data_IF_045293508057
#
_entry.id   IF_045293508057
#
_cell.length_a   1.000
_cell.length_b   1.000
_cell.length_c   1.000
_cell.angle_alpha   90.00
_cell.angle_beta   90.00
_cell.angle_gamma   90.00
#
_symmetry.space_group_name_H-M   'P 1'
#
loop_
_entity.id
_entity.type
_entity.pdbx_description
1 polymer ?
#
# COMPACT_ATOMS: atom_id res chain seq x y z
N UNK A 1 23.13 3.10 20.55
CA UNK A 1 23.15 2.14 19.21
C UNK A 1 21.97 2.26 18.27
N UNK A 2 22.37 2.83 16.90
CA UNK A 2 21.70 3.15 15.77
C UNK A 2 20.75 2.15 15.71
N UNK A 3 19.46 1.61 15.58
CA UNK A 3 19.19 1.18 14.96
C UNK A 3 19.05 0.69 13.23
N UNK A 4 19.69 -1.06 12.95
CA UNK A 4 19.72 -0.94 11.33
C UNK A 4 18.73 -0.16 10.87
N UNK A 5 17.73 -0.24 10.95
CA UNK A 5 16.55 -0.08 10.09
C UNK A 5 16.31 1.68 9.80
N UNK A 6 16.93 2.38 10.86
CA UNK A 6 16.81 3.63 10.32
C UNK A 6 17.77 4.26 8.92
N UNK A 7 18.63 3.26 8.41
CA UNK A 7 19.46 3.43 7.48
C UNK A 7 18.15 3.35 6.43
N UNK A 8 17.16 3.32 6.05
CA UNK A 8 16.31 2.88 5.35
C UNK A 8 15.02 3.93 5.82
N UNK A 9 15.02 4.80 6.63
CA UNK A 9 13.49 5.72 7.12
C UNK A 9 13.97 7.31 5.69
N UNK A 10 13.59 7.68 5.19
CA UNK A 10 13.76 8.53 4.39
C UNK A 10 13.08 9.71 5.28
N UNK A 11 14.75 10.42 5.93
CA UNK A 11 15.04 11.56 6.46
C UNK A 11 14.56 13.12 6.15
N UNK A 12 13.72 13.85 6.64
CA UNK A 12 13.74 14.94 5.70
C UNK A 12 13.75 16.10 6.97
N UNK A 13 14.12 17.46 6.81
CA UNK A 13 14.45 18.30 7.71
C UNK A 13 13.08 19.40 8.45
N UNK A 14 12.01 18.67 7.35
CA UNK A 14 10.59 19.14 7.34
C UNK A 14 10.00 18.47 8.85
N UNK A 15 9.71 19.12 9.95
CA UNK A 15 9.29 18.97 11.36
C UNK A 15 7.80 17.86 10.75
N UNK A 16 7.58 17.22 11.84
CA UNK A 16 5.87 16.27 11.55
C UNK A 16 5.21 17.16 12.20
N UNK A 17 4.24 17.12 11.39
CA UNK A 17 2.98 18.72 11.53
C UNK A 17 2.15 17.70 12.58
N UNK A 18 1.73 17.98 13.89
CA UNK A 18 0.78 17.47 14.26
C UNK A 18 -0.45 18.90 14.63
N UNK A 19 -1.68 18.65 13.93
CA UNK A 19 -2.82 19.74 14.41
C UNK A 19 -3.07 19.47 16.06
N UNK A 20 -3.52 20.99 16.19
CA UNK A 20 -3.67 20.74 17.25
C UNK A 20 -5.52 20.33 17.15
N UNK A 21 -5.89 19.65 18.23
CA UNK A 21 -7.30 18.52 18.17
C UNK A 21 -7.98 19.67 19.60
N UNK A 22 -8.96 19.74 19.05
CA UNK A 22 -10.47 19.87 19.65
C UNK A 22 -10.84 19.50 20.41
N UNK A 23 -11.26 19.71 21.60
CA UNK A 23 -12.40 18.28 22.57
C UNK A 23 -13.22 18.23 21.57
N UNK A 24 -14.36 18.18 20.38
CA UNK A 24 -14.66 18.00 19.71
C UNK A 24 -14.10 17.21 18.72
N UNK A 25 -13.26 17.31 18.22
CA UNK A 25 -11.93 16.28 17.24
C UNK A 25 -11.77 15.28 17.65
N UNK A 26 -11.28 15.04 19.00
CA UNK A 26 -10.96 14.23 19.88
C UNK A 26 -11.82 13.13 20.35
N UNK A 27 -13.45 13.54 20.26
CA UNK A 27 -14.83 13.25 20.55
C UNK A 27 -15.65 12.26 19.33
N UNK A 28 -14.73 13.04 18.05
CA UNK A 28 -15.21 12.52 17.26
C UNK A 28 -14.08 11.19 16.63
N UNK A 29 -12.62 11.55 16.80
CA UNK A 29 -11.77 10.37 16.37
C UNK A 29 -12.16 9.19 17.37
N UNK A 30 -12.53 8.99 18.77
CA UNK A 30 -12.80 8.40 19.70
C UNK A 30 -13.92 7.13 19.04
N UNK A 31 -14.95 8.04 18.63
CA UNK A 31 -16.17 7.01 18.04
C UNK A 31 -15.96 6.48 16.89
N UNK A 32 -15.10 7.47 16.20
CA UNK A 32 -14.60 6.61 15.08
C UNK A 32 -13.58 5.37 15.01
N UNK A 33 -13.22 5.45 16.67
CA UNK A 33 -12.17 4.57 16.80
C UNK A 33 -12.95 3.01 17.29
N UNK A 34 -13.82 3.32 18.31
CA UNK A 34 -14.80 2.65 18.55
C UNK A 34 -15.82 1.65 17.17
N UNK A 35 -15.99 1.99 16.64
CA UNK A 35 -16.60 1.69 15.28
C UNK A 35 -15.74 1.27 14.31
N UNK A 36 -14.50 1.48 14.83
CA UNK A 36 -13.52 0.77 13.79
C UNK A 36 -13.07 -0.63 14.35
N UNK A 37 -13.14 -0.77 15.48
CA UNK A 37 -12.59 -1.73 16.57
C UNK A 37 -13.57 -2.55 16.43
N UNK A 38 -14.89 -2.13 17.18
CA UNK A 38 -16.16 -3.46 16.49
C UNK A 38 -15.74 -3.79 15.14
N UNK A 39 -15.81 -3.24 14.28
CA UNK A 39 -16.07 -3.73 12.93
C UNK A 39 -15.21 -4.19 12.53
N UNK A 40 -14.12 -4.30 12.97
CA UNK A 40 -12.67 -5.38 12.71
C UNK A 40 -12.73 -6.55 13.33
N UNK A 41 -13.58 -6.57 14.64
CA UNK A 41 -13.77 -7.75 15.67
C UNK A 41 -14.42 -8.46 15.40
N UNK A 42 -15.76 -7.60 14.28
CA UNK A 42 -17.06 -8.66 13.74
C UNK A 42 -16.59 -9.31 12.36
N UNK A 43 -15.21 -8.38 11.36
CA UNK A 43 -14.72 -8.92 10.35
C UNK A 43 -14.12 -10.12 10.62
N UNK A 44 -13.29 -10.14 11.35
CA UNK A 44 -11.94 -11.01 11.43
C UNK A 44 -12.85 -12.98 11.52
N UNK A 45 -14.34 -12.80 12.68
CA UNK A 45 -15.03 -14.50 12.05
C UNK A 45 -15.36 -14.93 10.96
N UNK A 46 -16.32 -13.77 10.45
CA UNK A 46 -16.65 -13.82 8.62
C UNK A 46 -15.54 -13.77 7.98
N UNK A 47 -14.04 -13.07 8.00
CA UNK A 47 -12.95 -13.84 7.07
C UNK A 47 -12.47 -15.02 7.44
N UNK A 48 -12.65 -15.62 8.41
CA UNK A 48 -11.99 -17.06 8.88
C UNK A 48 -12.94 -17.72 8.36
N UNK A 49 -14.44 -17.86 8.41
CA UNK A 49 -15.36 -18.66 7.75
C UNK A 49 -14.81 -18.86 6.59
N UNK A 50 -14.94 -17.48 5.32
CA UNK A 50 -14.73 -17.49 4.33
C UNK A 50 -13.18 -18.20 3.76
N UNK A 51 -12.26 -18.31 4.66
CA UNK A 51 -10.82 -18.70 4.27
C UNK A 51 -11.03 -19.98 4.42
N UNK A 52 -12.03 -20.74 5.49
CA UNK A 52 -12.49 -22.35 5.72
C UNK A 52 -12.64 -22.66 4.59
N UNK A 53 -13.93 -22.03 4.07
CA UNK A 53 -14.70 -22.19 2.72
C UNK A 53 -13.32 -22.29 1.32
N UNK A 54 -12.94 -21.05 1.04
CA UNK A 54 -11.86 -21.08 0.64
C UNK A 54 -11.11 -22.50 0.40
N UNK A 55 -10.52 -22.83 1.54
CA UNK A 55 -9.40 -24.17 1.76
C UNK A 55 -10.57 -25.41 0.93
N UNK A 56 -11.88 -25.53 1.53
CA UNK A 56 -12.20 -26.92 1.29
C UNK A 56 -13.00 -26.39 -0.56
N UNK A 57 -13.55 -25.47 -1.17
CA UNK A 57 -13.71 -24.94 -2.35
C UNK A 57 -13.36 -24.77 -3.63
N UNK A 58 -11.77 -23.99 -3.24
CA UNK A 58 -11.26 -23.09 -3.69
C UNK A 58 -11.93 -21.41 -4.29
N UNK A 59 -12.79 -21.15 -3.67
CA UNK A 59 -14.11 -19.83 -3.60
C UNK A 59 -13.50 -18.81 -3.24
N UNK A 60 -12.66 -18.46 -3.81
CA UNK A 60 -11.69 -16.67 -3.43
C UNK A 60 -12.52 -15.42 -3.13
N UNK A 61 -13.82 -15.25 -3.66
CA UNK A 61 -14.76 -14.57 -4.09
C UNK A 61 -14.84 -14.03 -2.45
N UNK A 62 -15.67 -14.71 -1.33
CA UNK A 62 -16.06 -14.77 0.22
C UNK A 62 -14.73 -13.51 0.59
N UNK A 63 -14.11 -14.01 0.62
CA UNK A 63 -12.82 -13.47 1.55
C UNK A 63 -12.27 -12.12 0.65
N UNK A 64 -12.19 -12.01 -0.89
CA UNK A 64 -12.25 -10.78 -1.67
C UNK A 64 -12.78 -9.51 -0.99
N UNK A 65 -14.44 -10.19 -1.16
CA UNK A 65 -15.27 -9.32 -0.52
C UNK A 65 -15.25 -8.39 0.54
N UNK A 66 -14.84 -9.71 1.37
CA UNK A 66 -14.90 -8.42 3.22
C UNK A 66 -13.88 -7.66 3.26
N UNK A 67 -12.56 -7.94 2.92
CA UNK A 67 -11.21 -7.59 3.07
C UNK A 67 -11.77 -6.44 2.16
N UNK A 68 -12.09 -6.37 0.50
CA UNK A 68 -12.61 -5.19 0.27
C UNK A 68 -13.70 -4.08 1.13
N UNK A 69 -14.81 -4.37 1.20
CA UNK A 69 -15.52 -4.09 2.44
C UNK A 69 -14.79 -3.34 3.77
N UNK A 70 -14.00 -4.05 4.68
CA UNK A 70 -13.45 -3.61 5.44
C UNK A 70 -12.46 -2.20 4.91
N UNK A 71 -12.17 -2.73 4.43
CA UNK A 71 -10.47 -1.07 3.73
C UNK A 71 -11.70 0.22 3.27
N UNK A 72 -12.71 0.27 2.74
CA UNK A 72 -14.10 1.07 2.35
C UNK A 72 -14.29 1.26 3.48
N UNK A 73 -15.11 0.52 4.53
CA UNK A 73 -15.49 1.26 5.63
C UNK A 73 -14.33 2.07 6.66
N UNK A 74 -13.09 1.48 6.73
CA UNK A 74 -11.94 2.04 7.36
C UNK A 74 -11.78 3.45 6.56
N UNK A 75 -11.41 3.67 5.41
CA UNK A 75 -11.55 4.98 4.58
C UNK A 75 -12.60 5.50 5.16
N UNK A 76 -13.70 4.93 5.14
CA UNK A 76 -14.87 6.29 5.30
C UNK A 76 -14.51 6.96 6.58
N UNK A 77 -14.39 5.96 7.35
CA UNK A 77 -14.22 6.33 9.44
C UNK A 77 -12.87 7.13 9.35
N UNK A 78 -12.08 7.05 8.07
CA UNK A 78 -10.85 8.33 8.40
C UNK A 78 -11.10 9.63 7.30
N UNK A 79 -12.83 9.53 6.66
CA UNK A 79 -13.45 10.50 6.14
C UNK A 79 -12.63 10.87 4.56
N UNK A 80 -12.25 9.92 4.64
CA UNK A 80 -11.61 9.74 2.71
C UNK A 80 -12.54 8.87 1.71
N UNK A 81 -12.74 9.84 0.53
CA UNK A 81 -13.19 9.64 -0.69
C UNK A 81 -11.98 8.88 -1.60
N UNK A 82 -12.42 7.99 -2.08
CA UNK A 82 -11.57 6.87 -3.17
C UNK A 82 -11.89 7.85 -4.70
N UNK A 83 -11.13 8.02 -5.02
CA UNK A 83 -11.12 8.46 -6.48
C UNK A 83 -10.31 7.69 -7.60
N UNK A 84 -10.71 6.52 -8.54
CA UNK A 84 -9.91 5.88 -9.33
C UNK A 84 -10.15 6.07 -10.73
N UNK A 85 -8.76 5.94 -11.52
CA UNK A 85 -8.42 6.28 -12.64
C UNK A 85 -8.00 5.19 -13.40
N UNK A 86 -8.34 4.92 -14.83
CA UNK A 86 -7.71 3.60 -15.03
C UNK A 86 -8.60 1.98 -14.46
N UNK A 87 -8.18 1.29 -14.55
CA UNK A 87 -8.66 -0.05 -14.01
C UNK A 87 -7.90 -1.40 -13.43
N UNK A 88 -7.67 -1.60 -12.51
CA UNK A 88 -6.81 -3.11 -12.25
C UNK A 88 -7.05 -3.89 -13.48
N UNK A 89 -5.90 -3.98 -13.50
CA UNK A 89 -5.33 -5.74 -14.72
C UNK A 89 -6.12 -6.42 -14.02
N UNK A 90 -7.16 -7.67 -14.70
CA UNK A 90 -7.31 -8.94 -15.24
C UNK A 90 -6.26 -9.81 -15.04
N UNK A 91 -5.04 -9.97 -15.70
CA UNK A 91 -3.92 -10.63 -15.70
C UNK A 91 -3.34 -10.27 -14.65
N UNK A 92 -2.74 -11.35 -14.51
CA UNK A 92 -1.77 -11.63 -12.36
C UNK A 92 -0.77 -10.99 -13.20
N UNK A 93 -0.13 -9.76 -12.40
CA UNK A 93 0.86 -8.97 -12.90
C UNK A 93 1.54 -8.29 -11.17
N UNK A 94 2.89 -7.59 -11.07
CA UNK A 94 3.26 -6.78 -10.27
C UNK A 94 2.84 -5.72 -10.18
N UNK A 95 2.15 -5.27 -9.11
CA UNK A 95 1.39 -3.94 -8.98
C UNK A 95 2.47 -3.00 -8.58
N UNK A 96 3.54 -1.79 -8.89
CA UNK A 96 4.15 -0.90 -8.12
C UNK A 96 3.58 0.70 -7.85
N UNK A 97 3.96 0.66 -6.77
CA UNK A 97 3.20 2.02 -6.32
C UNK A 97 3.87 2.79 -5.76
N UNK A 98 4.04 4.25 -5.79
CA UNK A 98 4.88 4.97 -4.35
C UNK A 98 4.29 5.00 -3.22
N UNK A 99 4.74 5.34 -1.91
CA UNK A 99 4.23 4.79 -0.71
C UNK A 99 4.38 6.52 -0.07
N UNK A 100 3.37 6.75 0.35
CA UNK A 100 2.88 7.75 0.69
C UNK A 100 2.46 7.59 2.92
N UNK A 101 2.04 6.32 2.82
CA UNK A 101 0.92 6.12 4.14
C UNK A 101 0.86 4.83 4.24
N UNK A 102 0.56 3.96 5.36
CA UNK A 102 -0.20 3.06 5.70
C UNK A 102 -1.63 2.55 5.41
N UNK A 103 -2.73 4.11 4.85
CA UNK A 103 -3.44 4.28 4.46
C UNK A 103 -3.86 3.56 2.80
N UNK A 104 -2.10 3.75 2.15
CA UNK A 104 -2.32 3.08 0.82
C UNK A 104 -2.61 1.85 0.84
N UNK A 105 -2.74 1.16 1.77
CA UNK A 105 -2.65 -0.27 2.01
C UNK A 105 -4.29 -0.54 1.69
N UNK A 106 -5.02 0.07 2.57
CA UNK A 106 -6.19 0.68 2.81
C UNK A 106 -6.94 0.90 1.09
N UNK A 107 -6.47 2.14 0.49
CA UNK A 107 -6.93 2.21 -0.48
C UNK A 107 -6.72 1.71 -1.92
N UNK A 108 -5.65 0.84 -2.20
CA UNK A 108 -5.40 0.06 -2.75
C UNK A 108 -6.46 -1.67 -2.80
N UNK A 109 -6.54 -2.09 -1.51
CA UNK A 109 -7.28 -3.19 -1.05
C UNK A 109 -8.45 -3.32 -1.49
N UNK A 110 -8.81 -1.64 -1.38
CA UNK A 110 -10.73 -1.67 -1.37
C UNK A 110 -10.69 -1.79 -2.81
N UNK A 111 -10.07 -1.83 -3.89
CA UNK A 111 -10.24 -1.99 -5.45
C UNK A 111 -9.38 -2.99 -6.06
N UNK A 112 -8.37 -3.04 -5.60
CA UNK A 112 -7.49 -4.47 -5.84
C UNK A 112 -7.32 -5.79 -5.64
N UNK A 113 -7.53 -6.57 -5.87
CA UNK A 113 -6.67 -8.10 -5.27
C UNK A 113 -5.99 -8.20 -5.45
N UNK A 114 -4.76 -7.94 -3.99
CA UNK A 114 -3.81 -8.10 -4.51
C UNK A 114 -2.78 -8.49 -3.16
N UNK A 115 -1.51 -9.30 -2.98
CA UNK A 115 -1.21 -9.18 -1.93
C UNK A 115 0.18 -8.34 -2.07
N UNK A 116 0.23 -8.18 -0.25
CA UNK A 116 1.23 -7.01 -0.42
C UNK A 116 2.22 -7.41 0.12
N UNK A 117 3.53 -6.82 -0.47
CA UNK A 117 4.76 -6.97 0.63
C UNK A 117 4.84 -6.05 1.57
N UNK A 118 4.84 -6.25 2.20
CA UNK A 118 6.02 -5.72 3.78
C UNK A 118 7.04 -5.47 4.62
N UNK A 119 7.37 -5.25 5.23
CA UNK A 119 8.87 -5.25 5.89
C UNK A 119 8.38 -6.38 7.05
N UNK A 120 9.63 -7.45 7.28
CA UNK A 120 9.08 -8.34 8.13
C UNK A 120 9.08 -7.98 9.71
N UNK A 121 9.67 -6.66 10.07
CA UNK A 121 8.72 -6.28 11.50
C UNK A 121 7.57 -5.68 11.55
N UNK A 122 6.65 -5.52 10.93
CA UNK A 122 5.48 -5.03 10.73
C UNK A 122 4.61 -6.67 11.24
N UNK A 123 5.19 -7.87 11.02
CA UNK A 123 4.80 -9.28 11.35
C UNK A 123 4.59 -8.72 13.17
N UNK A 124 5.33 -8.13 13.80
CA UNK A 124 5.48 -7.97 15.25
C UNK A 124 4.27 -7.22 15.87
N UNK A 125 3.79 -6.13 14.91
CA UNK A 125 3.21 -5.19 15.51
C UNK A 125 1.97 -5.32 16.05
N UNK A 126 1.28 -4.81 17.28
CA UNK A 126 -0.07 -5.10 18.00
C UNK A 126 -1.22 -5.15 16.99
N UNK A 127 -1.88 -5.94 16.81
CA UNK A 127 -2.92 -5.73 15.86
C UNK A 127 -2.82 -5.84 14.31
N UNK A 128 -2.02 -4.76 13.82
CA UNK A 128 -2.06 -4.82 12.80
C UNK A 128 -1.01 -6.00 11.68
N UNK A 129 0.34 -6.63 12.87
CA UNK A 129 0.70 -8.28 12.26
C UNK A 129 -0.25 -8.93 12.29
N UNK A 130 -1.04 -8.98 13.09
CA UNK A 130 -2.26 -9.86 12.86
C UNK A 130 -3.15 -9.89 11.66
N UNK A 131 -3.51 -8.43 11.29
CA UNK A 131 -4.61 -8.75 10.65
C UNK A 131 -3.53 -8.66 8.92
N UNK A 132 -2.05 -8.27 8.82
CA UNK A 132 -1.40 -8.22 7.68
C UNK A 132 -1.05 -9.93 7.68
N UNK A 133 -1.27 -11.03 8.09
CA UNK A 133 -1.04 -12.14 8.83
C UNK A 133 -2.05 -12.82 7.64
N UNK A 134 -3.80 -12.32 8.36
CA UNK A 134 -4.56 -12.59 7.89
C UNK A 134 -4.60 -12.30 6.37
N UNK A 135 -4.59 -11.18 5.56
CA UNK A 135 -4.36 -10.98 4.61
C UNK A 135 -3.47 -11.69 3.46
N UNK A 136 -2.53 -12.36 4.07
CA UNK A 136 -1.59 -13.07 3.33
C UNK A 136 -0.58 -12.35 2.91
N UNK A 137 -0.17 -11.44 3.89
CA UNK A 137 1.04 -10.32 3.33
C UNK A 137 2.38 -11.70 3.67
N UNK A 138 3.23 -10.72 2.42
CA UNK A 138 4.64 -11.01 2.05
C UNK A 138 5.86 -10.56 2.79
N UNK A 139 5.65 -10.90 4.19
CA UNK A 139 6.62 -10.86 4.79
C UNK A 139 8.32 -10.54 4.23
N UNK A 140 9.06 -9.44 4.33
CA UNK A 140 10.54 -9.15 3.86
C UNK A 140 11.62 -8.61 4.44
N UNK A 141 12.58 -9.44 4.64
CA UNK A 141 13.68 -8.51 5.62
C UNK A 141 14.49 -8.10 4.33
N UNK A 142 14.92 -6.50 5.03
CA UNK A 142 15.95 -5.86 4.19
C UNK A 142 17.60 -6.37 4.17
N UNK A 143 17.31 -7.60 3.89
CA UNK A 143 18.98 -8.45 3.64
C UNK A 143 18.71 -8.88 2.10
N UNK A 144 20.04 -7.94 1.65
CA UNK A 144 20.79 -8.32 0.13
C UNK A 144 20.81 -9.78 0.21
N UNK A 145 21.32 -10.78 0.63
CA UNK A 145 21.30 -12.19 1.05
C UNK A 145 19.65 -13.12 1.07
N UNK A 146 19.21 -12.33 1.47
CA UNK A 146 17.57 -13.15 1.40
C UNK A 146 16.47 -12.83 0.42
N UNK A 147 17.28 -11.85 -0.58
CA UNK A 147 16.48 -11.13 -1.72
C UNK A 147 15.71 -12.84 -2.84
N UNK A 148 16.83 -13.60 -3.22
CA UNK A 148 16.10 -14.66 -3.44
C UNK A 148 15.23 -15.54 -2.55
N UNK A 149 15.19 -15.52 -1.69
CA UNK A 149 14.37 -16.61 -1.12
C UNK A 149 13.02 -15.59 -1.20
N UNK A 150 12.80 -14.30 -1.01
CA UNK A 150 11.50 -13.85 -1.00
C UNK A 150 11.26 -13.24 -2.28
N UNK A 151 11.97 -13.44 -3.76
CA UNK A 151 11.16 -13.60 -4.49
C UNK A 151 10.96 -15.14 -5.04
N UNK A 152 11.82 -15.67 -4.52
CA UNK A 152 11.08 -17.34 -4.52
C UNK A 152 9.62 -17.31 -3.91
N UNK A 153 9.33 -17.02 -2.71
CA UNK A 153 7.92 -17.29 -2.02
C UNK A 153 7.12 -16.18 -3.07
N UNK A 154 7.43 -14.89 -3.77
CA UNK A 154 6.64 -13.85 -4.41
C UNK A 154 6.15 -14.62 -5.77
N UNK A 155 7.19 -15.57 -6.42
CA UNK A 155 7.14 -16.36 -7.45
C UNK A 155 5.50 -17.31 -6.96
N UNK A 156 6.30 -18.26 -6.26
CA UNK A 156 4.97 -18.97 -5.68
C UNK A 156 3.41 -18.48 -5.95
N UNK A 157 3.72 -17.20 -5.28
CA UNK A 157 2.08 -16.25 -5.17
C UNK A 157 1.77 -15.95 -6.57
N UNK A 158 2.69 -15.53 -7.62
CA UNK A 158 2.28 -15.32 -8.87
C UNK A 158 1.63 -16.09 -9.81
N UNK A 159 2.15 -17.92 -9.03
CA UNK A 159 1.93 -19.20 -10.27
C UNK A 159 0.54 -19.39 -9.98
N UNK A 160 0.42 -19.11 -8.00
CA UNK A 160 -1.06 -19.73 -7.86
C UNK A 160 -2.42 -18.29 -8.15
N UNK A 161 -1.65 -17.62 -9.79
CA UNK A 161 -3.03 -16.43 -10.15
C UNK A 161 -2.84 -15.39 -9.17
N UNK A 162 -1.87 -15.00 -8.41
CA UNK A 162 -2.11 -14.03 -7.21
C UNK A 162 -1.36 -12.89 -7.81
N UNK A 163 -1.85 -11.44 -8.07
CA UNK A 163 -0.80 -10.17 -8.17
C UNK A 163 -0.30 -9.92 -6.75
N UNK A 164 0.91 -9.25 -6.71
CA UNK A 164 1.68 -8.57 -5.69
C UNK A 164 1.95 -7.31 -5.64
N UNK A 165 1.46 -6.57 -5.31
CA UNK A 165 1.77 -5.04 -4.90
C UNK A 165 3.16 -5.21 -4.02
N UNK A 166 3.56 -4.07 -4.11
CA UNK A 166 4.93 -3.63 -3.18
C UNK A 166 5.70 -2.22 -3.78
N UNK A 167 6.15 -1.82 -3.09
CA UNK A 167 6.23 0.19 -2.49
C UNK A 167 8.06 -0.12 -2.77
N UNK A 168 8.51 0.11 -4.22
CA UNK A 168 9.97 0.21 -4.65
C UNK A 168 10.74 1.29 -3.77
N UNK A 169 10.04 2.16 -3.53
CA UNK A 169 10.38 3.21 -2.89
C UNK A 169 11.03 2.45 -1.34
N UNK A 170 10.85 1.38 -0.66
CA UNK A 170 11.28 0.78 0.34
C UNK A 170 11.03 1.46 1.52
N UNK A 171 10.05 2.62 2.00
CA UNK A 171 9.96 3.73 2.89
C UNK A 171 8.89 4.46 2.41
N UNK A 172 8.14 4.93 3.47
CA UNK A 172 6.75 6.13 3.23
C UNK A 172 7.44 7.61 2.89
N UNK A 173 7.04 8.14 2.76
CA UNK A 173 7.36 9.71 1.70
C UNK A 173 6.23 10.60 2.52
N UNK A 174 6.59 11.74 2.34
CA UNK A 174 5.76 13.16 2.63
C UNK A 174 4.31 13.15 1.42
N UNK A 175 4.92 12.37 0.68
CA UNK A 175 3.63 12.39 -0.46
C UNK A 175 4.01 13.56 -1.78
N UNK A 176 4.63 14.61 -1.39
CA UNK A 176 5.19 15.48 -2.39
C UNK A 176 6.44 14.73 -3.39
N UNK A 177 6.71 14.02 -3.25
CA UNK A 177 7.63 13.47 -4.08
C UNK A 177 7.79 11.62 -4.60
N UNK A 178 8.09 11.35 -5.23
CA UNK A 178 8.13 9.76 -5.67
C UNK A 178 9.99 9.40 -5.36
N UNK A 179 10.09 8.74 -4.63
CA UNK A 179 11.90 8.65 -3.89
C UNK A 179 12.35 7.36 -4.98
N UNK A 180 13.55 7.39 -5.10
CA UNK A 180 14.06 5.88 -6.23
C UNK A 180 13.72 4.81 -6.22
N UNK A 181 13.41 4.25 -7.15
CA UNK A 181 12.83 2.80 -7.32
C UNK A 181 14.18 2.01 -6.96
N UNK A 182 13.96 0.95 -5.78
CA UNK A 182 14.62 0.05 -5.79
C UNK A 182 14.34 -1.20 -6.87
N UNK A 183 15.62 -1.68 -7.61
CA UNK A 183 15.29 -2.52 -8.27
C UNK A 183 15.07 -4.08 -8.42
N UNK A 184 15.40 -4.39 -6.90
CA UNK A 184 15.26 -5.62 -6.73
C UNK A 184 14.25 -6.33 -6.88
N UNK A 185 12.99 -6.01 -6.63
CA UNK A 185 11.54 -6.95 -6.81
C UNK A 185 11.02 -6.78 -8.27
N UNK A 186 12.18 -5.86 -9.17
CA UNK A 186 11.42 -5.95 -10.35
C UNK A 186 12.66 -7.17 -11.04
N UNK A 187 13.08 -8.09 -10.80
CA UNK A 187 13.59 -9.36 -10.83
C UNK A 187 12.46 -10.03 -11.15
N UNK A 188 11.38 -10.00 -10.36
CA UNK A 188 10.85 -11.21 -10.86
C UNK A 188 9.77 -10.81 -11.89
N UNK A 189 9.71 -9.68 -12.67
CA UNK A 189 9.26 -9.52 -13.54
C UNK A 189 9.92 -10.30 -15.19
N UNK A 190 11.47 -10.90 -14.83
CA UNK A 190 12.11 -11.35 -15.83
C UNK A 190 12.13 -12.78 -15.00
N UNK A 191 11.54 -13.47 -14.20
CA UNK A 191 12.00 -14.64 -13.37
C UNK A 191 11.02 -15.69 -14.25
N UNK A 192 11.74 -16.99 -14.64
CA UNK A 192 10.83 -17.83 -15.03
C UNK A 192 9.97 -18.62 -13.87
N UNK A 193 8.69 -18.92 -14.05
CA UNK A 193 7.59 -18.91 -13.62
C UNK A 193 7.66 -21.42 -14.00
N UNK A 194 9.02 -21.48 -13.08
CA UNK A 194 8.54 -22.94 -13.30
C UNK A 194 9.13 -23.45 -14.49
N UNK A 195 9.49 -25.33 -14.81
CA UNK A 195 10.26 -25.78 -15.59
C UNK A 195 9.63 -25.31 -17.10
N UNK A 196 8.12 -25.08 -16.92
CA UNK A 196 7.83 -25.26 -18.36
C UNK A 196 6.96 -23.63 -18.63
N UNK A 197 8.06 -23.15 -19.66
CA UNK A 197 7.34 -21.54 -20.48
C UNK A 197 8.00 -20.42 -18.94
N UNK A 198 8.45 -19.60 -20.24
CA UNK A 198 9.11 -18.03 -19.05
C UNK A 198 7.86 -17.04 -19.31
N UNK A 199 7.61 -17.11 -18.85
CA UNK A 199 5.79 -16.19 -17.76
C UNK A 199 6.42 -15.12 -17.74
N UNK A 200 6.91 -14.72 -18.78
CA UNK A 200 7.26 -12.96 -18.35
C UNK A 200 5.57 -12.01 -17.60
N UNK A 201 6.02 -11.69 -16.29
CA UNK A 201 4.69 -11.43 -15.41
C UNK A 201 5.19 -9.76 -15.88
N UNK A 202 3.94 -9.28 -16.06
CA UNK A 202 4.11 -7.64 -16.37
C UNK A 202 3.75 -6.82 -15.02
N UNK A 203 4.17 -5.57 -15.23
CA UNK A 203 3.76 -4.25 -14.79
C UNK A 203 3.07 -3.48 -14.82
N UNK A 204 2.00 -3.43 -13.69
CA UNK A 204 1.28 -2.29 -13.36
C UNK A 204 1.41 -1.09 -12.75
N UNK A 205 2.21 0.05 -12.94
CA UNK A 205 2.12 1.62 -12.14
C UNK A 205 1.23 1.80 -11.67
N UNK A 206 1.14 2.43 -10.13
CA UNK A 206 0.04 2.25 -9.39
C UNK A 206 0.57 3.84 -8.74
N UNK A 207 -0.35 5.35 -9.34
CA UNK A 207 -0.23 6.22 -8.37
C UNK A 207 -1.15 6.36 -7.33
N UNK A 208 -0.50 6.74 -5.83
CA UNK A 208 -1.49 7.47 -5.15
C UNK A 208 -1.02 8.66 -4.72
N UNK A 209 -2.23 9.60 -4.61
CA UNK A 209 -1.94 10.91 -3.81
C UNK A 209 -3.46 10.83 -2.95
N UNK A 210 -3.18 12.00 -2.40
CA UNK A 210 -3.89 12.22 -0.87
C UNK A 210 -4.31 13.47 -1.36
N UNK A 211 -5.13 14.32 -1.33
CA UNK A 211 -5.86 15.60 -1.90
C UNK A 211 -6.48 15.77 -0.15
N UNK A 212 -6.33 16.79 0.69
CA UNK A 212 -6.73 17.12 2.28
C UNK A 212 -8.14 18.22 1.39
N UNK A 213 -9.20 17.87 2.15
CA UNK A 213 -10.12 19.29 1.72
C UNK A 213 -10.36 20.51 2.47
N UNK A 214 -9.95 20.64 3.55
CA UNK A 214 -9.85 21.27 4.99
C UNK A 214 -8.69 22.01 4.19
N UNK A 215 -8.79 23.48 4.23
CA UNK A 215 -7.76 24.81 4.09
C UNK A 215 -6.80 25.13 5.05
N UNK A 216 -6.94 24.27 6.71
CA UNK A 216 -6.37 23.98 7.65
C UNK A 216 -5.41 22.68 7.77
N UNK A 217 -5.63 21.82 6.44
CA UNK A 217 -4.74 20.72 6.46
C UNK A 217 -3.69 21.04 5.55
N UNK A 218 -2.24 20.69 5.77
CA UNK A 218 -1.40 20.89 5.02
C UNK A 218 -1.27 19.68 3.78
N UNK A 219 -0.55 19.98 2.71
CA UNK A 219 -1.05 18.89 1.87
C UNK A 219 -0.55 17.78 2.02
N UNK A 220 0.48 17.60 3.00
CA UNK A 220 1.54 16.59 3.68
C UNK A 220 0.70 15.97 4.37
N UNK A 221 -0.78 16.27 5.14
CA UNK A 221 -1.51 15.57 6.05
C UNK A 221 -1.42 14.07 6.31
N UNK A 222 -1.47 13.54 5.20
CA UNK A 222 -1.59 11.98 4.68
C UNK A 222 -0.82 10.86 4.78
N UNK A 223 0.61 11.74 5.19
CA UNK A 223 1.90 11.26 4.80
C UNK A 223 2.41 11.00 6.10
N UNK A 224 2.85 9.63 5.87
CA UNK A 224 3.53 9.20 7.46
C UNK A 224 5.34 8.50 7.47
N UNK A 225 6.18 9.18 7.85
CA UNK A 225 7.26 9.16 7.20
C UNK A 225 8.26 9.20 8.62
N UNK A 226 9.43 8.67 8.42
CA UNK A 226 10.40 9.36 9.25
C UNK A 226 10.32 8.40 10.12
N UNK A 227 10.54 9.27 11.69
CA UNK A 227 10.18 8.44 13.06
C UNK A 227 8.34 8.69 13.51
N UNK A 228 7.71 9.37 12.88
CA UNK A 228 6.50 9.38 13.29
C UNK A 228 5.83 8.45 13.69
N UNK A 229 5.59 8.51 14.99
CA UNK A 229 4.11 7.12 15.81
C UNK A 229 3.12 7.26 15.68
N UNK A 230 3.08 5.64 14.48
CA UNK A 230 2.19 5.07 13.91
C UNK A 230 0.71 5.09 14.86
N UNK A 231 0.70 5.33 15.87
CA UNK A 231 -0.26 5.59 16.75
C UNK A 231 -0.67 7.30 16.98
N UNK A 232 -0.25 8.01 16.43
CA UNK A 232 -0.63 9.47 16.88
C UNK A 232 -0.65 9.76 15.55
N UNK A 233 -0.15 9.24 14.15
CA UNK A 233 -0.62 9.42 13.01
C UNK A 233 -2.46 8.70 12.82
N UNK A 234 -2.69 7.77 13.32
CA UNK A 234 -4.02 6.55 13.20
C UNK A 234 -4.63 7.96 13.87
N UNK A 235 -4.31 8.60 15.32
CA UNK A 235 -5.16 9.49 15.74
C UNK A 235 -5.78 10.74 15.19
N UNK A 236 -4.47 11.45 14.59
CA UNK A 236 -4.55 12.49 13.86
C UNK A 236 -5.70 12.27 12.50
N UNK A 237 -5.37 11.02 12.09
CA UNK A 237 -6.20 11.20 10.73
C UNK A 237 -7.75 10.86 11.37
N UNK A 238 -8.00 9.93 12.09
CA UNK A 238 -9.33 9.49 12.95
C UNK A 238 -9.80 10.98 13.33
N UNK A 239 -9.33 11.90 13.77
CA UNK A 239 -9.87 12.94 14.20
C UNK A 239 -10.02 14.48 13.58
N UNK A 240 -9.09 14.43 12.30
CA UNK A 240 -8.87 15.54 11.75
C UNK A 240 -9.15 15.31 10.25
N UNK A 241 -9.21 13.85 10.04
CA UNK A 241 -9.30 13.78 8.09
C UNK A 241 -10.33 14.06 7.71
N UNK A 242 -10.45 14.72 6.40
CA UNK A 242 -11.79 15.03 5.75
C UNK A 242 -10.35 15.19 4.07
N UNK A 243 -10.42 14.65 3.09
CA UNK A 243 -9.79 14.29 1.95
C UNK A 243 -10.07 13.11 0.91
N UNK A 244 -9.51 13.54 0.33
CA UNK A 244 -9.74 12.45 -1.28
C UNK A 244 -8.12 11.32 -1.46
N UNK A 245 -8.43 10.39 -1.50
CA UNK A 245 -7.64 9.40 -2.00
C UNK A 245 -7.25 9.28 -3.28
N UNK A 246 -6.65 9.54 -4.37
CA UNK A 246 -6.85 9.27 -6.29
C UNK A 246 -5.42 8.07 -6.17
N UNK A 247 -6.47 6.91 -7.51
CA UNK A 247 -5.50 6.34 -7.52
C UNK A 247 -5.70 5.75 -8.80
N UNK A 248 -4.67 6.11 -9.25
CA UNK A 248 -4.50 6.07 -10.67
C UNK A 248 -3.85 4.63 -11.91
N UNK A 249 -4.26 3.68 -11.99
CA UNK A 249 -3.87 2.18 -12.54
C UNK A 249 -3.50 2.77 -14.03
N UNK A 250 -2.01 2.75 -13.93
CA UNK A 250 -1.41 2.92 -15.39
C UNK A 250 -1.59 2.15 -16.14
N UNK A 251 -1.55 2.18 -17.91
CA UNK A 251 -1.24 0.79 -18.49
C UNK A 251 -0.34 -0.32 -18.43
N UNK A 252 -0.35 -1.26 -18.13
CA UNK A 252 0.85 -2.46 -18.13
C UNK A 252 1.96 -2.33 -18.86
N UNK A 253 2.83 -2.42 -18.15
CA UNK A 253 4.53 -2.60 -19.05
C UNK A 253 4.51 -3.34 -19.06
N UNK A 254 5.07 -4.04 -20.74
CA UNK A 254 5.11 -5.62 -20.84
C UNK A 254 6.85 -5.59 -20.94
N UNK A 255 7.28 -6.50 -19.82
CA UNK A 255 8.18 -6.98 -19.35
C UNK A 255 9.35 -7.37 -20.52
N UNK A 256 8.98 -7.74 -21.41
CA UNK A 256 9.55 -8.13 -22.43
C UNK A 256 10.29 -7.18 -23.56
N UNK A 257 9.65 -6.25 -23.24
CA UNK A 257 10.02 -4.48 -23.70
C UNK A 257 11.24 -3.95 -23.59
N UNK A 258 12.08 -4.32 -21.95
CA UNK A 258 12.63 -3.98 -21.41
C UNK A 258 14.24 -4.88 -21.16
N UNK A 259 15.27 -4.42 -21.27
CA UNK A 259 16.40 -5.05 -21.81
C UNK A 259 16.69 -5.41 -19.66
N UNK A 260 16.52 -5.46 -19.06
CA UNK A 260 16.63 -5.15 -17.51
C UNK A 260 15.58 -4.73 -16.64
N UNK A 261 15.33 -5.09 -15.53
CA UNK A 261 15.00 -4.93 -14.23
C UNK A 261 15.41 -3.01 -14.10
N UNK A 262 15.84 -2.63 -14.25
CA UNK A 262 16.56 -1.39 -13.86
C UNK A 262 16.27 -0.66 -14.93
N UNK A 263 15.82 -0.72 -15.68
CA UNK A 263 15.22 0.63 -16.93
C UNK A 263 13.99 -0.26 -16.62
N UNK A 264 13.01 -1.28 -16.19
CA UNK A 264 11.91 -1.21 -16.42
C UNK A 264 11.59 -0.57 -14.81
N UNK A 265 12.11 -0.43 -13.86
CA UNK A 265 11.78 0.21 -12.69
C UNK A 265 12.19 1.61 -12.76
N UNK A 266 13.14 2.43 -13.33
CA UNK A 266 12.77 3.50 -14.10
C UNK A 266 11.90 4.17 -14.93
N UNK A 267 11.41 3.23 -15.57
CA UNK A 267 10.47 3.43 -16.72
C UNK A 267 8.76 3.80 -15.43
N UNK A 268 8.89 2.73 -14.07
CA UNK A 268 7.50 2.76 -13.54
C UNK A 268 7.71 3.78 -12.88
N UNK A 269 9.07 4.06 -12.16
CA UNK A 269 9.14 5.36 -11.38
C UNK A 269 8.67 6.43 -12.09
N UNK A 270 9.27 6.91 -13.61
CA UNK A 270 8.54 8.29 -14.41
C UNK A 270 7.69 8.00 -14.25
N UNK A 271 6.61 7.42 -14.54
CA UNK A 271 5.32 7.45 -15.19
C UNK A 271 4.57 7.73 -13.50
N UNK A 272 5.05 7.19 -12.48
CA UNK A 272 4.27 7.67 -11.14
C UNK A 272 4.60 8.87 -10.55
N UNK A 273 5.82 9.40 -10.88
CA UNK A 273 6.48 10.68 -10.65
C UNK A 273 5.86 11.59 -11.78
N UNK A 274 5.68 11.74 -12.90
CA UNK A 274 4.61 12.01 -13.56
C UNK A 274 3.59 12.79 -13.16
N UNK A 275 2.57 11.63 -13.22
CA UNK A 275 0.91 11.98 -12.30
C UNK A 275 0.91 12.29 -10.56
N UNK A 276 2.28 12.18 -10.03
CA UNK A 276 2.05 12.85 -9.03
C UNK A 276 2.17 14.11 -8.83
N UNK A 277 3.25 14.75 -9.84
CA UNK A 277 3.60 15.89 -9.89
C UNK A 277 2.63 16.84 -10.89
N UNK A 278 1.75 16.36 -11.73
CA UNK A 278 0.83 16.82 -11.96
C UNK A 278 -0.95 17.19 -11.54
N UNK A 279 -0.59 15.74 -10.02
CA UNK A 279 -1.76 15.95 -9.48
C UNK A 279 -1.44 17.01 -8.53
N UNK A 280 -0.04 16.98 -7.73
CA UNK A 280 0.02 17.88 -6.77
C UNK A 280 0.14 19.90 -7.42
N UNK A 281 0.36 19.88 -8.58
CA UNK A 281 -0.09 21.10 -9.31
C UNK A 281 -1.00 21.81 -9.02
N UNK A 282 -2.23 20.58 -10.23
CA UNK A 282 -3.63 20.69 -9.99
C UNK A 282 -3.91 21.30 -8.42
N UNK A 283 -3.71 20.39 -7.73
CA UNK A 283 -4.38 20.51 -6.34
C UNK A 283 -3.84 22.11 -5.47
N UNK A 284 -2.78 22.99 -5.81
CA UNK A 284 -2.36 23.90 -5.67
C UNK A 284 -3.18 25.65 -6.74
N UNK A 285 -3.77 24.69 -7.46
CA UNK A 285 -4.71 26.52 -8.43
C UNK A 285 -5.70 25.85 -7.99
N UNK A 286 -6.23 24.64 -6.91
CA UNK A 286 -7.84 25.28 -6.57
C UNK A 286 -7.73 26.19 -5.07
#
# INVERSE_FOLDING_TARGET
>A
MENPDDRYLWKTDKEEFFPKLTVYELAIGFFRFLIFVSYTLCSIPLFLLAKILFNQTGIKKPMVIIRRYWSLVTLRLCSLKIKVKGTFSSEVCLVVCNHISWLDILAIQSIADVVFVAKSDVKNWPGLGFLAKLANTLFVERNPQKIGLHSEQANVILSNGNSVCFFPEGTSSDGLRVLKFRSGFFQLAFNSLGEKKVNIIDIQPLSIFYEPKNSDMRIDFYGWWGNMSLFLHILKVLCKSSGIVSLNFHKLLKSDRFQNRKQLASKAEDIIRDELTFNIEKSRIR
#
